data_IF_723561817903
#
_entry.id   IF_723561817903
#
_cell.length_a   1.000
_cell.length_b   1.000
_cell.length_c   1.000
_cell.angle_alpha   90.00
_cell.angle_beta   90.00
_cell.angle_gamma   90.00
#
_symmetry.space_group_name_H-M   'P 1'
#
loop_
_entity.id
_entity.type
_entity.pdbx_description
1 polymer ?
#
# COMPACT_ATOMS: atom_id res chain seq x y z
N UNK A 1 17.61 1.51 -10.95
CA UNK A 1 17.25 -0.09 -10.83
C UNK A 1 17.39 0.02 -9.30
N UNK A 2 16.66 -0.65 -8.66
CA UNK A 2 17.25 -1.57 -7.39
C UNK A 2 16.78 -3.06 -7.44
N UNK A 3 17.98 -3.64 -8.07
CA UNK A 3 17.23 -5.23 -8.78
C UNK A 3 17.79 -6.29 -7.45
N UNK A 4 18.25 -6.05 -6.04
CA UNK A 4 18.40 -6.96 -5.04
C UNK A 4 19.61 -8.11 -5.52
N UNK A 5 19.55 -9.01 -5.16
CA UNK A 5 20.72 -9.93 -5.30
C UNK A 5 19.20 -11.28 -6.88
N UNK A 6 19.34 -10.65 -8.26
CA UNK A 6 18.77 -11.35 -9.02
C UNK A 6 19.17 -12.71 -9.41
N UNK A 7 20.49 -12.82 -8.95
CA UNK A 7 21.29 -14.25 -9.74
C UNK A 7 21.81 -14.49 -10.92
N UNK A 8 21.94 -15.52 -11.70
CA UNK A 8 23.01 -15.66 -12.93
C UNK A 8 22.28 -15.10 -14.14
N UNK A 9 20.98 -14.31 -14.33
CA UNK A 9 20.60 -13.99 -15.36
C UNK A 9 20.15 -12.20 -14.83
N UNK A 10 21.19 -11.75 -13.86
CA UNK A 10 21.17 -10.26 -13.58
C UNK A 10 21.07 -9.13 -14.52
N UNK A 11 22.18 -9.13 -15.84
CA UNK A 11 22.31 -8.58 -16.96
C UNK A 11 21.30 -8.42 -17.65
N UNK A 12 21.11 -9.95 -18.16
CA UNK A 12 19.76 -9.78 -19.11
C UNK A 12 18.29 -8.98 -18.76
N UNK A 13 17.80 -9.16 -17.14
CA UNK A 13 17.14 -8.82 -16.89
C UNK A 13 16.75 -6.79 -16.77
N UNK A 14 18.18 -6.45 -16.81
CA UNK A 14 18.58 -5.35 -16.01
C UNK A 14 18.31 -4.54 -17.54
N UNK A 15 19.03 -4.75 -18.18
CA UNK A 15 19.15 -4.88 -19.89
C UNK A 15 17.83 -4.31 -20.15
N UNK A 16 16.83 -5.41 -20.01
CA UNK A 16 15.57 -5.31 -20.56
C UNK A 16 14.65 -4.25 -20.30
N UNK A 17 15.15 -4.17 -19.14
CA UNK A 17 14.31 -2.96 -18.07
C UNK A 17 14.76 -1.45 -18.47
N UNK A 18 16.33 -1.51 -19.08
CA UNK A 18 16.96 0.02 -19.23
C UNK A 18 16.32 0.31 -20.30
N UNK A 19 16.39 -0.93 -21.59
CA UNK A 19 15.99 -0.62 -22.88
C UNK A 19 14.71 -0.73 -23.22
N UNK A 20 14.00 -0.74 -22.49
CA UNK A 20 12.11 -0.88 -22.56
C UNK A 20 11.83 -2.00 -23.37
N UNK A 21 12.78 -3.14 -22.97
CA UNK A 21 11.82 -4.44 -23.93
C UNK A 21 11.08 -5.00 -22.73
N UNK A 22 11.25 -4.71 -21.06
CA UNK A 22 9.93 -5.33 -20.23
C UNK A 22 10.03 -3.90 -19.50
N UNK A 23 8.49 -3.65 -19.63
CA UNK A 23 7.97 -2.80 -18.58
C UNK A 23 7.89 -3.29 -16.51
N UNK A 24 8.58 -2.35 -15.85
CA UNK A 24 9.02 -3.02 -14.83
C UNK A 24 7.36 -2.91 -13.93
N UNK A 25 6.90 -3.70 -13.52
CA UNK A 25 5.93 -3.79 -11.97
C UNK A 25 6.09 -4.00 -10.31
N UNK A 26 7.68 -4.23 -10.53
CA UNK A 26 8.14 -4.28 -9.03
C UNK A 26 7.65 -3.30 -7.92
N UNK A 27 7.47 -3.03 -6.63
CA UNK A 27 7.46 -2.44 -6.36
C UNK A 27 8.54 -2.55 -4.36
N UNK A 28 8.80 -1.60 -3.96
CA UNK A 28 9.83 -1.73 -2.84
C UNK A 28 9.13 -2.32 -1.56
N UNK A 29 9.69 -3.24 -1.35
CA UNK A 29 9.04 -3.89 0.18
C UNK A 29 9.89 -3.00 1.18
N UNK A 30 10.83 -2.02 1.11
CA UNK A 30 10.87 -0.97 2.03
C UNK A 30 10.95 0.28 1.85
N UNK A 31 11.25 1.13 3.07
CA UNK A 31 11.49 2.64 2.84
C UNK A 31 12.67 2.85 2.69
N UNK A 32 13.33 3.35 1.57
CA UNK A 32 14.12 4.41 1.70
C UNK A 32 14.22 5.92 2.07
N UNK A 33 15.30 5.72 2.90
CA UNK A 33 15.68 7.53 3.61
C UNK A 33 16.55 7.90 2.48
N UNK A 34 16.43 9.47 3.02
CA UNK A 34 17.28 10.42 2.30
C UNK A 34 18.51 10.45 2.74
N UNK A 35 19.06 9.94 3.79
CA UNK A 35 20.45 9.99 4.62
C UNK A 35 20.58 8.83 5.52
N UNK A 36 21.41 8.50 5.72
CA UNK A 36 21.70 7.62 7.17
C UNK A 36 21.58 7.93 7.97
N UNK A 37 21.68 9.60 8.48
CA UNK A 37 20.87 10.05 9.69
C UNK A 37 19.37 9.81 10.11
N UNK A 38 18.32 9.02 9.20
CA UNK A 38 17.10 8.93 9.09
C UNK A 38 16.71 7.64 10.11
N UNK A 39 18.03 6.55 9.84
CA UNK A 39 18.06 5.17 9.77
C UNK A 39 17.60 5.21 11.57
N UNK A 40 16.93 4.19 12.57
CA UNK A 40 15.75 3.14 12.00
C UNK A 40 14.89 4.00 10.98
N UNK A 41 14.44 4.26 10.46
CA UNK A 41 13.05 4.42 9.42
C UNK A 41 12.62 3.40 8.44
N UNK A 42 11.19 2.56 9.30
CA UNK A 42 10.92 1.96 8.66
C UNK A 42 9.71 1.97 8.56
N UNK A 43 8.64 1.81 6.82
CA UNK A 43 6.75 1.54 7.19
C UNK A 43 6.46 0.04 7.99
N UNK A 44 5.46 -0.21 8.53
CA UNK A 44 4.46 1.23 9.07
C UNK A 44 5.36 1.90 10.19
N UNK A 45 4.95 3.55 9.97
CA UNK A 45 5.33 3.65 11.33
C UNK A 45 4.07 4.56 12.28
N UNK A 46 4.39 4.73 13.32
CA UNK A 46 3.82 5.20 14.53
C UNK A 46 3.50 6.81 14.28
N UNK A 47 2.29 7.34 14.82
CA UNK A 47 2.04 8.83 14.93
C UNK A 47 3.14 9.29 15.77
N UNK A 48 3.81 10.53 14.96
CA UNK A 48 4.88 11.94 15.60
C UNK A 48 6.50 10.75 15.44
N UNK A 49 6.06 9.48 15.07
CA UNK A 49 7.84 8.79 15.03
C UNK A 49 7.76 8.71 13.29
N UNK A 50 7.67 9.44 12.85
CA UNK A 50 8.11 9.66 10.98
C UNK A 50 8.81 11.34 11.29
N UNK A 51 9.90 11.10 10.43
CA UNK A 51 10.68 12.25 10.52
C UNK A 51 10.52 13.45 10.30
N UNK A 52 8.60 13.78 10.32
CA UNK A 52 8.17 15.51 9.65
C UNK A 52 8.51 16.15 10.98
N UNK A 53 8.93 17.10 10.50
CA UNK A 53 9.20 18.50 11.18
C UNK A 53 10.43 18.36 12.30
N UNK A 54 11.05 17.24 12.37
CA UNK A 54 12.11 16.89 13.82
C UNK A 54 13.16 16.50 13.62
N UNK A 55 13.53 16.59 12.16
CA UNK A 55 15.17 16.39 11.96
C UNK A 55 15.00 17.37 10.47
N UNK A 56 16.37 17.68 10.59
CA UNK A 56 17.28 18.28 9.37
C UNK A 56 16.52 17.99 8.02
N UNK A 57 16.51 16.49 7.92
CA UNK A 57 15.81 15.49 6.75
C UNK A 57 14.62 15.54 6.82
N UNK A 58 13.78 16.22 5.86
CA UNK A 58 12.06 15.88 6.37
C UNK A 58 12.01 14.84 5.08
N UNK A 59 10.99 13.75 5.07
CA UNK A 59 10.91 13.03 4.11
C UNK A 59 11.08 11.69 4.11
N UNK A 60 11.39 10.96 2.31
CA UNK A 60 11.60 9.93 2.54
C UNK A 60 12.02 10.30 1.19
N UNK A 61 13.15 9.21 0.94
CA UNK A 61 13.68 9.22 -0.63
C UNK A 61 12.90 8.14 -1.96
N UNK A 62 12.01 7.32 -1.04
CA UNK A 62 11.23 5.92 -2.18
C UNK A 62 10.42 5.61 -0.45
N UNK A 63 9.13 5.79 -0.68
CA UNK A 63 8.20 5.93 0.31
C UNK A 63 8.42 3.78 -0.26
N UNK A 64 7.40 3.11 0.75
CA UNK A 64 7.66 1.92 1.08
C UNK A 64 6.34 2.06 0.12
N UNK A 65 6.29 0.69 -0.71
CA UNK A 65 5.53 0.07 -2.16
C UNK A 65 5.40 1.10 -3.24
N UNK A 66 6.52 2.06 -3.41
CA UNK A 66 6.71 2.97 -4.35
C UNK A 66 7.71 2.24 -5.60
N UNK A 67 7.50 2.44 -6.75
CA UNK A 67 7.72 1.77 -8.19
C UNK A 67 7.46 2.74 -9.25
N UNK A 68 8.14 2.46 -10.52
CA UNK A 68 7.77 3.30 -11.47
C UNK A 68 7.81 2.56 -12.69
N UNK A 69 7.25 2.54 -14.11
CA UNK A 69 6.77 1.91 -14.92
C UNK A 69 6.42 2.91 -16.16
N UNK A 70 6.62 2.24 -17.18
CA UNK A 70 6.48 2.93 -18.62
C UNK A 70 5.52 2.81 -19.22
N UNK A 71 4.24 2.94 -18.35
CA UNK A 71 2.80 2.90 -18.34
C UNK A 71 1.91 3.54 -17.56
N UNK A 72 0.68 4.10 -17.57
CA UNK A 72 0.36 5.18 -16.31
C UNK A 72 -1.22 4.24 -16.23
N UNK A 73 -1.43 4.05 -14.41
CA UNK A 73 -2.81 3.57 -13.52
C UNK A 73 -3.29 4.31 -13.59
N UNK A 74 -4.95 4.30 -13.89
CA UNK A 74 -6.29 5.22 -13.48
C UNK A 74 -6.80 4.09 -12.16
N UNK A 75 -8.00 4.50 -11.20
CA UNK A 75 -7.95 4.04 -9.85
C UNK A 75 -9.32 4.75 -9.74
N UNK A 76 -10.25 3.71 -10.07
CA UNK A 76 -11.42 4.22 -9.68
C UNK A 76 -12.69 3.49 -8.63
N UNK A 77 -13.72 3.67 -8.39
CA UNK A 77 -15.16 3.39 -8.51
C UNK A 77 -14.56 2.52 -7.03
N UNK A 78 -14.53 2.82 -5.87
CA UNK A 78 -13.63 2.30 -4.63
C UNK A 78 -15.52 1.63 -4.28
N UNK A 79 -15.83 0.93 -3.97
CA UNK A 79 -17.18 -0.04 -3.09
C UNK A 79 -15.98 -0.90 -1.42
N UNK A 80 -17.29 -0.07 -0.77
CA UNK A 80 -17.12 -0.81 0.36
C UNK A 80 -18.62 -1.27 0.73
N UNK A 81 -18.63 -2.86 1.01
CA UNK A 81 -19.53 -3.58 0.90
C UNK A 81 -20.54 -3.51 1.89
N UNK A 82 -20.12 -2.48 2.99
CA UNK A 82 -20.94 -2.15 3.90
C UNK A 82 -20.47 -1.24 4.47
N UNK A 83 -21.49 -0.32 5.31
CA UNK A 83 -20.63 1.42 6.10
C UNK A 83 -20.61 0.58 7.46
N UNK A 84 -21.47 -0.56 8.21
CA UNK A 84 -20.65 -0.98 9.02
C UNK A 84 -20.83 -2.42 9.25
N UNK A 85 -19.52 -2.99 9.98
CA UNK A 85 -20.21 -4.34 10.44
C UNK A 85 -19.65 -4.38 12.10
N UNK A 86 -19.87 -5.67 12.47
CA UNK A 86 -19.53 -6.21 13.81
C UNK A 86 -17.96 -6.46 14.06
N UNK A 87 -17.40 -6.64 15.37
CA UNK A 87 -16.03 -6.91 15.24
C UNK A 87 -15.48 -8.59 14.91
N UNK A 88 -16.59 -9.29 14.42
CA UNK A 88 -16.19 -10.56 14.04
C UNK A 88 -16.40 -10.57 12.33
N UNK A 89 -16.63 -9.64 11.60
CA UNK A 89 -17.42 -9.86 10.25
C UNK A 89 -16.36 -9.81 9.43
N UNK A 90 -16.49 -10.38 8.19
CA UNK A 90 -15.17 -9.80 7.20
C UNK A 90 -15.89 -8.45 6.38
N UNK A 91 -14.81 -7.65 5.30
CA UNK A 91 -15.57 -6.70 5.19
C UNK A 91 -15.19 -6.74 3.53
N UNK A 92 -15.66 -6.72 2.81
CA UNK A 92 -15.27 -7.09 1.14
C UNK A 92 -14.82 -5.13 0.47
N UNK A 93 -13.98 -5.24 -0.22
CA UNK A 93 -13.81 -3.90 -0.82
C UNK A 93 -13.05 -3.70 -2.55
N UNK A 94 -13.73 -3.07 -3.01
CA UNK A 94 -13.44 -3.50 -4.71
C UNK A 94 -13.28 -1.77 -5.20
N UNK A 95 -11.73 -1.98 -6.31
CA UNK A 95 -11.99 -0.56 -7.30
C UNK A 95 -11.63 -1.31 -8.35
N UNK A 96 -11.73 -0.52 -9.34
CA UNK A 96 -11.26 -0.81 -10.95
C UNK A 96 -10.00 0.00 -11.21
N UNK A 97 -9.38 -0.51 -11.52
CA UNK A 97 -7.89 -0.07 -12.44
C UNK A 97 -7.52 -0.19 -13.62
N UNK A 98 -7.34 0.74 -14.47
CA UNK A 98 -7.35 1.12 -15.76
C UNK A 98 -6.05 1.55 -16.30
N UNK A 99 -5.37 0.70 -17.20
CA UNK A 99 -4.01 1.09 -17.84
C UNK A 99 -4.37 2.62 -18.51
N UNK A 100 -4.16 3.72 -18.61
CA UNK A 100 -4.15 5.21 -19.02
C UNK A 100 -3.14 5.14 -20.17
N UNK A 101 -1.88 4.21 -20.16
CA UNK A 101 -0.63 4.99 -20.85
C UNK A 101 -0.63 3.97 -22.10
N UNK A 102 -0.11 3.92 -22.90
CA UNK A 102 0.33 3.25 -24.04
C UNK A 102 1.06 1.80 -24.09
N UNK A 103 1.59 1.60 -23.17
CA UNK A 103 2.04 0.37 -22.84
C UNK A 103 1.27 -0.88 -22.22
N UNK A 104 1.70 -2.06 -22.67
CA UNK A 104 1.00 -2.94 -21.39
C UNK A 104 2.01 -3.05 -20.05
N UNK A 105 1.37 -3.55 -19.17
CA UNK A 105 2.20 -3.04 -17.94
C UNK A 105 1.49 -3.99 -16.80
N UNK A 106 2.28 -3.70 -15.76
CA UNK A 106 1.66 -4.36 -14.31
C UNK A 106 2.14 -3.40 -13.22
N UNK A 107 0.83 -3.23 -12.48
CA UNK A 107 0.36 -2.21 -11.38
C UNK A 107 -0.23 -3.38 -9.97
N UNK A 108 0.77 -2.91 -9.15
CA UNK A 108 0.38 -3.76 -7.82
C UNK A 108 -0.76 -2.92 -6.87
N UNK A 109 -2.01 -3.11 -6.94
CA UNK A 109 -2.77 -2.74 -6.46
C UNK A 109 -2.72 -2.44 -5.04
N UNK A 110 -2.36 -1.36 -4.01
CA UNK A 110 -1.88 -1.99 -2.24
C UNK A 110 -3.14 -1.56 -1.60
N UNK A 111 -3.98 -1.85 -0.50
CA UNK A 111 -4.72 -1.88 -0.04
C UNK A 111 -3.95 -1.21 1.68
N UNK A 112 -4.43 -0.16 2.31
CA UNK A 112 -3.77 0.30 3.44
C UNK A 112 -5.28 0.50 4.38
N UNK A 113 -5.29 0.42 5.76
CA UNK A 113 -6.03 0.25 6.73
C UNK A 113 -5.20 1.35 7.88
N UNK A 114 -6.46 1.89 8.09
CA UNK A 114 -6.10 2.85 9.86
C UNK A 114 -7.48 2.64 10.20
N UNK A 115 -6.60 2.15 11.60
CA UNK A 115 -7.58 2.42 12.96
C UNK A 115 -7.76 3.95 13.18
N UNK A 116 -8.49 4.97 12.94
CA UNK A 116 -8.67 6.19 13.46
C UNK A 116 -8.56 6.55 15.25
N UNK A 117 -9.28 5.48 15.61
CA UNK A 117 -9.19 5.79 17.00
C UNK A 117 -9.29 4.18 17.84
N UNK A 118 -8.09 3.85 18.53
CA UNK A 118 -7.87 2.70 19.30
C UNK A 118 -7.03 3.13 21.04
N UNK A 119 -7.59 2.39 21.52
CA UNK A 119 -7.49 2.37 22.95
C UNK A 119 -5.65 2.10 23.07
N UNK A 120 -4.95 2.12 22.43
CA UNK A 120 -3.39 1.63 22.25
C UNK A 120 -2.94 2.74 20.96
N UNK A 121 -1.51 2.94 21.12
CA UNK A 121 -1.19 4.16 20.03
C UNK A 121 -0.54 2.44 18.68
N UNK A 122 -1.59 2.82 17.70
CA UNK A 122 -1.14 2.04 16.51
C UNK A 122 -0.57 2.57 15.27
N UNK A 123 -1.04 1.84 14.61
CA UNK A 123 0.45 2.72 12.94
C UNK A 123 -0.53 4.13 12.53
N UNK A 124 0.15 4.51 11.64
CA UNK A 124 -0.80 5.75 10.55
C UNK A 124 -1.16 5.45 10.01
N UNK A 125 -0.86 3.73 9.15
CA UNK A 125 -1.30 2.92 8.78
C UNK A 125 -0.86 1.70 7.98
N UNK A 126 -1.20 0.68 8.07
CA UNK A 126 -0.74 -0.51 7.77
C UNK A 126 -1.33 -1.23 6.38
N UNK A 127 0.07 -1.80 5.62
CA UNK A 127 -0.94 -2.72 4.39
C UNK A 127 -1.06 -3.74 4.67
N UNK A 128 -2.45 -4.07 4.40
CA UNK A 128 -3.58 -5.13 4.69
C UNK A 128 -3.35 -6.21 3.56
N UNK A 129 -3.51 -5.60 2.21
CA UNK A 129 -3.63 -6.36 0.92
C UNK A 129 -3.01 -5.65 0.01
N UNK A 130 -2.63 -6.03 -0.73
CA UNK A 130 -2.32 -6.05 -2.40
C UNK A 130 -2.32 -7.24 -3.50
N UNK A 131 -2.55 -6.95 -5.02
CA UNK A 131 -2.97 -7.45 -5.99
C UNK A 131 -2.31 -7.04 -6.95
N UNK A 132 -1.06 -7.90 -7.42
CA UNK A 132 -0.49 -7.73 -8.85
C UNK A 132 -1.64 -8.15 -10.03
N UNK A 133 -1.78 -6.90 -10.60
CA UNK A 133 -2.14 -6.91 -12.01
C UNK A 133 -1.22 -6.60 -13.57
N UNK A 134 -1.94 -7.53 -14.79
CA UNK A 134 -1.52 -6.85 -15.96
C UNK A 134 -2.46 -6.52 -16.42
N UNK A 135 -2.32 -5.58 -17.27
CA UNK A 135 -3.18 -4.86 -18.12
C UNK A 135 -2.50 -4.29 -19.48
N UNK A 136 -3.26 -4.35 -20.64
CA UNK A 136 -3.16 -3.90 -21.86
C UNK A 136 -3.70 -2.63 -21.91
N UNK A 137 -3.22 -1.37 -22.86
CA UNK A 137 -3.31 -0.42 -23.19
C UNK A 137 -4.79 0.02 -23.03
N UNK A 138 -5.37 0.94 -22.15
CA UNK A 138 -7.10 0.79 -22.65
C UNK A 138 -7.91 0.19 -21.71
N UNK A 139 -7.29 -1.49 -21.24
CA UNK A 139 -8.28 -2.07 -20.53
C UNK A 139 -7.77 -1.94 -18.86
N UNK A 140 -9.28 -2.56 -18.78
CA UNK A 140 -9.49 -2.23 -17.01
C UNK A 140 -9.80 -3.46 -16.05
N UNK A 141 -9.60 -3.72 -14.91
CA UNK A 141 -9.92 -4.53 -14.17
C UNK A 141 -10.10 -4.18 -12.45
N UNK A 142 -11.08 -4.47 -12.30
CA UNK A 142 -12.31 -5.04 -10.47
C UNK A 142 -11.12 -5.62 -9.82
N UNK A 143 -10.35 -5.08 -9.12
CA UNK A 143 -9.67 -5.54 -7.89
C UNK A 143 -10.35 -5.78 -6.57
N UNK A 144 -10.51 -6.72 -6.03
CA UNK A 144 -11.43 -7.25 -5.37
C UNK A 144 -10.25 -7.39 -3.84
N UNK A 145 -10.75 -7.01 -2.35
CA UNK A 145 -9.56 -7.30 -1.20
C UNK A 145 -11.05 -7.66 -0.02
N UNK A 146 -10.31 -8.64 0.84
CA UNK A 146 -11.46 -9.30 2.00
C UNK A 146 -10.92 -8.63 3.44
N UNK A 147 -11.03 -7.98 3.84
CA UNK A 147 -10.39 -8.18 5.22
C UNK A 147 -11.32 -8.83 6.34
N UNK A 148 -10.25 -9.20 7.32
CA UNK A 148 -11.04 -10.16 8.08
C UNK A 148 -10.77 -9.38 9.95
N UNK A 149 -11.41 -10.15 10.57
CA UNK A 149 -11.29 -9.76 11.93
C UNK A 149 -9.42 -9.55 12.29
N UNK A 150 -8.69 -10.33 11.86
CA UNK A 150 -7.45 -10.69 12.00
C UNK A 150 -6.91 -9.52 11.32
N UNK A 151 -7.44 -8.57 10.56
CA UNK A 151 -6.54 -7.82 9.40
C UNK A 151 -6.92 -6.30 10.60
N UNK A 152 -8.41 -6.18 11.35
CA UNK A 152 -8.60 -4.88 12.13
C UNK A 152 -8.06 -5.07 13.14
N UNK A 153 -8.01 -6.10 13.77
CA UNK A 153 -7.46 -6.24 15.25
C UNK A 153 -6.12 -5.41 15.94
N UNK A 154 -5.95 -5.19 16.72
CA UNK A 154 -4.63 -5.11 17.72
C UNK A 154 -4.77 -5.78 18.97
N UNK A 155 -3.47 -5.37 19.85
CA UNK A 155 -3.70 -6.40 20.86
C UNK A 155 -3.84 -5.38 21.79
N UNK A 156 -4.54 -4.90 22.73
CA UNK A 156 -4.88 -4.11 23.60
C UNK A 156 -4.04 -3.85 25.34
N UNK A 157 -4.42 -3.02 26.26
CA UNK A 157 -2.96 -3.15 27.42
C UNK A 157 -2.99 -4.57 28.28
N UNK A 158 -4.38 -5.03 27.71
CA UNK A 158 -4.20 -6.04 28.88
C UNK A 158 -3.98 -7.74 28.32
N UNK A 159 -2.99 -7.45 26.70
CA UNK A 159 -2.19 -8.73 25.98
C UNK A 159 -3.55 -9.49 25.47
N UNK A 160 -5.23 -8.68 25.15
CA UNK A 160 -5.87 -9.48 24.29
C UNK A 160 -6.08 -9.35 22.81
N UNK A 161 -6.23 -10.16 21.95
CA UNK A 161 -6.26 -9.61 20.10
C UNK A 161 -7.77 -9.33 20.77
N UNK A 162 -8.01 -8.33 20.15
CA UNK A 162 -9.42 -7.82 19.56
C UNK A 162 -9.40 -6.51 18.68
N UNK A 163 -10.95 -6.86 17.94
CA UNK A 163 -11.26 -5.16 17.09
C UNK A 163 -12.16 -4.49 18.17
N UNK A 164 -11.50 -3.56 18.42
CA UNK A 164 -12.19 -2.02 18.86
C UNK A 164 -13.46 -1.40 17.64
N UNK A 165 -14.60 -0.87 18.81
CA UNK A 165 -15.66 -0.29 17.98
C UNK A 165 -14.89 1.15 17.66
N UNK A 166 -15.10 1.69 16.30
CA UNK A 166 -14.70 2.45 16.16
C UNK A 166 -14.32 2.62 14.11
N UNK A 167 -13.98 3.83 14.00
CA UNK A 167 -13.96 4.38 12.47
C UNK A 167 -12.74 4.34 12.01
N UNK A 168 -12.45 2.98 10.74
CA UNK A 168 -11.15 2.42 9.79
C UNK A 168 -11.45 3.38 8.65
N UNK A 169 -10.49 4.12 8.65
CA UNK A 169 -10.05 4.45 7.15
C UNK A 169 -9.43 3.96 5.81
N UNK A 170 -10.13 3.39 4.82
CA UNK A 170 -9.35 2.53 3.79
C UNK A 170 -8.41 3.19 2.86
N UNK A 171 -7.40 3.00 2.31
CA UNK A 171 -7.17 3.85 1.39
C UNK A 171 -6.28 2.79 0.52
N UNK A 172 -6.69 2.99 -0.72
CA UNK A 172 -6.02 2.31 -2.19
C UNK A 172 -5.01 2.93 -2.91
N UNK A 173 -4.04 2.33 -3.68
CA UNK A 173 -2.66 3.34 -4.13
C UNK A 173 -1.79 2.58 -4.87
N UNK A 174 -0.87 3.40 -5.13
CA UNK A 174 0.59 2.55 -6.00
C UNK A 174 1.54 2.49 -5.06
N UNK A 175 1.17 3.22 -3.86
CA UNK A 175 2.56 3.35 -2.41
C UNK A 175 1.75 3.77 -1.13
N UNK A 176 2.75 3.59 -0.46
CA UNK A 176 2.40 4.02 1.08
C UNK A 176 2.02 5.53 1.03
N UNK A 177 2.86 6.22 0.01
CA UNK A 177 2.38 7.86 -0.36
C UNK A 177 1.41 8.35 -1.85
N UNK A 178 1.45 7.21 -2.18
CA UNK A 178 0.56 7.43 -3.28
C UNK A 178 -0.44 7.10 -3.38
N UNK A 179 -1.30 7.35 -2.77
CA UNK A 179 -2.98 6.91 -2.31
C UNK A 179 -4.30 7.44 -3.76
N UNK A 180 -4.49 7.05 -3.78
CA UNK A 180 -5.59 7.12 -5.13
C UNK A 180 -6.89 7.02 -4.60
N UNK A 181 -7.48 6.23 -4.05
CA UNK A 181 -8.84 6.52 -3.65
C UNK A 181 -8.34 6.09 -1.78
N UNK A 182 -9.65 6.83 -1.34
CA UNK A 182 -10.35 7.08 0.22
C UNK A 182 -11.52 6.86 0.40
N UNK A 183 -12.34 5.64 1.64
CA UNK A 183 -13.17 5.94 2.25
C UNK A 183 -12.80 5.11 3.56
N UNK A 184 -14.40 4.85 4.04
CA UNK A 184 -13.95 4.33 5.60
C UNK A 184 -15.16 3.52 5.87
N UNK A 185 -15.32 2.89 6.93
CA UNK A 185 -16.62 1.86 7.54
C UNK A 185 -16.40 1.94 8.91
N UNK A 186 -17.49 1.21 9.73
CA UNK A 186 -17.27 1.64 11.09
C UNK A 186 -17.44 0.01 11.64
N UNK A 187 -16.83 -0.20 12.97
CA UNK A 187 -17.10 -1.47 13.55
C UNK A 187 -18.01 -0.72 14.25
N UNK A 188 -18.61 -2.06 14.86
CA UNK A 188 -19.81 -1.56 16.37
C UNK A 188 -20.12 -2.94 17.27
#
# INVERSE_FOLDING_TARGET
IHAWFPGEFMGDAIAKVLFGDYNPGGRLAVTFPKSVGQIPFAFPFKPGSDSKGKVRVDGVLYPFGYGLSYTTFGYSDLKISKPVIGPQENITLSCTVKNTGKKAGDEVVQLYIRDDFSSVTTYDKVLRGFERIHLQPGEEQTVNFTLTPQDLGLWDKNNRFTVEPGSFSVMVGASSQDIRLKGSFEVQ
#
